data_IF_686737954124
#
_entry.id   IF_686737954124
#
_cell.length_a   1.000
_cell.length_b   1.000
_cell.length_c   1.000
_cell.angle_alpha   90.00
_cell.angle_beta   90.00
_cell.angle_gamma   90.00
#
_symmetry.space_group_name_H-M   'P 1'
#
loop_
_entity.id
_entity.type
_entity.pdbx_description
1 polymer ?
#
# COMPACT_ATOMS: atom_id res chain seq x y z
N UNK A 1 -50.27 -0.63 31.29
CA UNK A 1 -50.06 0.79 29.91
C UNK A 1 -48.35 0.23 29.84
N UNK A 2 -47.69 -0.63 29.32
CA UNK A 2 -46.08 -0.20 28.85
C UNK A 2 -46.06 0.62 28.43
N UNK A 3 -45.07 1.65 29.25
CA UNK A 3 -44.64 2.71 28.54
C UNK A 3 -43.83 2.41 27.41
N UNK A 4 -44.35 2.20 26.33
CA UNK A 4 -42.88 2.78 25.24
C UNK A 4 -42.12 3.89 25.59
N UNK A 5 -40.77 3.46 26.04
CA UNK A 5 -39.37 4.41 26.21
C UNK A 5 -39.19 4.27 25.12
N UNK A 6 -39.36 5.52 24.02
CA UNK A 6 -38.31 5.63 22.67
C UNK A 6 -36.93 5.22 23.30
N UNK A 7 -35.79 4.34 22.45
CA UNK A 7 -34.56 4.48 23.02
C UNK A 7 -34.01 5.65 22.81
N UNK A 8 -33.08 6.19 23.88
CA UNK A 8 -31.95 7.04 23.50
C UNK A 8 -31.83 7.11 22.55
N UNK A 9 -31.45 7.99 21.93
CA UNK A 9 -31.03 8.76 20.43
C UNK A 9 -29.89 9.12 20.58
N UNK A 10 -28.91 8.64 20.23
CA UNK A 10 -27.55 9.36 20.34
C UNK A 10 -27.01 9.71 19.59
N UNK A 11 -26.45 11.65 19.21
CA UNK A 11 -26.44 12.16 18.03
C UNK A 11 -24.63 11.70 17.91
N UNK A 12 -24.15 10.88 16.80
CA UNK A 12 -22.65 10.63 15.93
C UNK A 12 -21.97 12.22 16.33
N UNK A 13 -20.96 11.60 17.29
CA UNK A 13 -19.66 12.61 17.48
C UNK A 13 -18.53 12.98 16.32
N UNK A 14 -18.67 12.08 15.11
CA UNK A 14 -18.45 12.44 14.11
C UNK A 14 -19.23 12.19 13.29
N UNK A 15 -18.71 13.11 11.90
CA UNK A 15 -18.93 13.99 10.84
C UNK A 15 -18.41 13.19 9.41
N UNK A 16 -18.53 12.48 8.50
CA UNK A 16 -17.67 12.60 7.40
C UNK A 16 -16.60 13.76 6.44
N UNK A 17 -17.41 14.91 6.35
CA UNK A 17 -16.89 16.37 5.76
C UNK A 17 -15.82 16.76 6.63
N UNK A 18 -15.92 16.32 8.56
CA UNK A 18 -15.73 16.79 9.15
C UNK A 18 -13.69 16.05 9.01
N UNK A 19 -14.03 15.34 9.05
CA UNK A 19 -12.81 14.14 9.07
C UNK A 19 -12.36 13.85 7.97
N UNK A 20 -12.64 14.34 7.02
CA UNK A 20 -11.96 14.28 5.32
C UNK A 20 -11.09 15.67 4.97
N UNK A 21 -10.26 16.08 4.87
CA UNK A 21 -9.68 17.22 4.20
C UNK A 21 -10.43 17.96 3.34
N UNK A 22 -10.92 18.99 3.36
CA UNK A 22 -12.08 19.59 2.30
C UNK A 22 -11.31 19.63 0.83
N UNK A 23 -12.19 18.98 -0.13
CA UNK A 23 -11.75 18.80 -1.40
C UNK A 23 -12.57 19.31 -2.27
N UNK A 24 -12.75 20.79 -2.59
CA UNK A 24 -12.88 22.16 -3.84
C UNK A 24 -12.58 21.67 -5.25
N UNK A 25 -13.13 21.00 -6.07
CA UNK A 25 -12.76 21.14 -7.02
C UNK A 25 -14.16 21.68 -8.35
N UNK A 26 -14.33 22.58 -9.16
CA UNK A 26 -14.79 23.15 -9.99
C UNK A 26 -15.95 21.98 -10.70
N UNK A 27 -14.96 21.51 -11.55
CA UNK A 27 -15.17 20.38 -12.25
C UNK A 27 -14.39 18.89 -12.35
N UNK A 28 -15.06 17.56 -12.28
CA UNK A 28 -14.34 16.27 -12.25
C UNK A 28 -14.45 15.44 -13.54
N UNK A 29 -13.47 15.84 -14.37
CA UNK A 29 -13.03 15.85 -15.47
C UNK A 29 -12.86 14.37 -15.75
N UNK A 30 -12.34 13.24 -14.62
CA UNK A 30 -12.22 11.83 -14.37
C UNK A 30 -13.67 11.68 -14.95
N UNK A 31 -15.12 12.03 -14.27
CA UNK A 31 -16.21 11.14 -14.35
C UNK A 31 -16.45 11.36 -15.77
N UNK A 32 -15.92 12.17 -16.96
CA UNK A 32 -16.35 12.31 -18.58
C UNK A 32 -15.08 11.12 -18.61
N UNK A 33 -14.06 11.05 -18.42
CA UNK A 33 -12.95 9.76 -18.68
C UNK A 33 -13.43 9.06 -18.69
N UNK A 34 -14.24 8.31 -17.49
CA UNK A 34 -15.34 7.12 -17.16
C UNK A 34 -15.76 6.45 -18.13
N UNK A 35 -16.59 7.29 -18.60
CA UNK A 35 -17.77 7.29 -19.79
C UNK A 35 -17.03 6.90 -20.34
N UNK A 36 -15.71 7.30 -21.43
CA UNK A 36 -15.00 6.95 -22.37
C UNK A 36 -14.24 5.98 -22.26
N UNK A 37 -14.27 5.40 -21.24
CA UNK A 37 -13.33 4.21 -20.62
C UNK A 37 -14.56 2.88 -20.55
N UNK A 38 -15.93 3.31 -19.93
CA UNK A 38 -16.58 2.00 -19.73
C UNK A 38 -17.15 1.82 -21.14
N UNK A 39 -16.97 2.44 -22.53
CA UNK A 39 -17.33 2.32 -23.40
C UNK A 39 -16.28 2.03 -24.68
N UNK A 40 -15.04 1.68 -23.94
CA UNK A 40 -13.95 1.29 -24.44
C UNK A 40 -13.65 -0.35 -24.52
N UNK A 41 -12.84 -0.90 -25.55
CA UNK A 41 -12.84 -2.62 -25.55
C UNK A 41 -11.83 -3.05 -24.34
N UNK A 42 -11.01 -2.40 -23.50
CA UNK A 42 -10.12 -2.84 -22.70
C UNK A 42 -10.86 -3.25 -20.94
N UNK A 43 -10.75 -4.18 -21.25
CA UNK A 43 -11.69 -5.11 -19.87
C UNK A 43 -10.57 -4.68 -18.37
N UNK A 44 -9.51 -4.94 -18.51
CA UNK A 44 -8.89 -4.22 -16.92
C UNK A 44 -9.13 -2.96 -16.88
N UNK A 45 -9.49 -2.20 -17.45
CA UNK A 45 -9.03 -0.40 -17.48
C UNK A 45 -10.87 -0.30 -17.18
N UNK A 46 -11.76 -1.22 -17.56
CA UNK A 46 -13.62 -1.13 -17.16
C UNK A 46 -13.74 -1.83 -15.92
N UNK A 47 -12.54 -2.56 -15.38
CA UNK A 47 -13.09 -3.08 -14.58
C UNK A 47 -12.19 -2.28 -13.54
N UNK A 48 -11.13 -1.72 -13.67
CA UNK A 48 -10.62 -0.63 -12.67
C UNK A 48 -11.74 0.82 -12.45
N UNK A 49 -12.00 0.88 -13.15
CA UNK A 49 -13.65 2.21 -13.52
C UNK A 49 -14.62 1.73 -12.20
N UNK A 50 -14.79 0.48 -13.13
CA UNK A 50 -16.33 -0.26 -11.81
C UNK A 50 -15.86 0.12 -10.44
N UNK A 51 -14.63 -0.82 -10.00
CA UNK A 51 -13.79 -1.03 -8.70
C UNK A 51 -13.87 -0.05 -8.18
N UNK A 52 -13.19 1.55 -8.63
CA UNK A 52 -13.25 2.06 -7.87
C UNK A 52 -14.62 3.23 -8.05
N UNK A 53 -15.30 3.23 -8.69
CA UNK A 53 -16.76 3.92 -9.08
C UNK A 53 -16.92 5.27 -8.57
N UNK A 54 -15.74 6.15 -9.44
CA UNK A 54 -15.50 7.44 -8.87
C UNK A 54 -16.37 8.71 -10.08
N UNK A 55 -17.91 7.79 -9.59
CA UNK A 55 -19.14 8.31 -10.40
C UNK A 55 -19.66 8.90 -9.65
N UNK A 56 -20.99 10.02 -9.36
CA UNK A 56 -21.83 10.46 -8.53
C UNK A 56 -23.26 9.14 -9.03
N UNK A 57 -23.62 8.91 -9.84
CA UNK A 57 -24.65 7.92 -10.59
C UNK A 57 -23.99 6.62 -10.03
N UNK A 58 -24.53 6.00 -9.11
CA UNK A 58 -24.24 4.71 -9.10
C UNK A 58 -24.72 3.53 -10.30
N UNK A 59 -25.76 3.95 -10.82
CA UNK A 59 -26.13 3.23 -11.56
C UNK A 59 -25.36 3.37 -12.79
N UNK A 60 -24.80 4.27 -13.18
CA UNK A 60 -23.83 4.25 -14.39
C UNK A 60 -23.42 3.32 -15.17
N UNK A 61 -22.47 3.16 -14.84
CA UNK A 61 -21.74 1.17 -15.00
C UNK A 61 -22.64 0.60 -15.60
N UNK A 62 -23.87 0.19 -14.74
CA UNK A 62 -24.78 -0.66 -15.29
C UNK A 62 -25.45 -0.51 -16.33
N UNK A 63 -26.06 0.93 -16.50
CA UNK A 63 -26.29 1.18 -17.94
C UNK A 63 -25.39 1.24 -18.83
N UNK A 64 -24.59 1.79 -18.65
CA UNK A 64 -23.57 1.37 -19.90
C UNK A 64 -23.39 0.27 -20.28
N UNK A 65 -23.58 -1.12 -19.31
CA UNK A 65 -22.67 -2.44 -20.11
C UNK A 65 -24.09 -2.59 -20.13
N UNK A 66 -25.60 -2.01 -19.87
CA UNK A 66 -26.56 -3.54 -20.44
C UNK A 66 -26.67 -2.44 -21.96
N UNK A 67 -26.55 -1.42 -22.25
CA UNK A 67 -26.27 -0.87 -23.79
C UNK A 67 -25.27 -1.44 -24.85
N UNK A 68 -24.53 -2.46 -24.18
CA UNK A 68 -23.51 -2.82 -25.29
C UNK A 68 -23.76 -4.19 -25.96
N UNK A 69 -23.47 -4.96 -26.59
CA UNK A 69 -23.67 -5.93 -27.66
C UNK A 69 -23.92 -6.94 -26.40
N UNK A 70 -24.39 -8.26 -26.84
CA UNK A 70 -24.16 -9.10 -26.30
C UNK A 70 -22.43 -9.88 -26.49
N UNK A 71 -22.11 -10.09 -27.59
CA UNK A 71 -21.14 -10.49 -27.79
C UNK A 71 -20.06 -9.90 -26.86
N UNK A 72 -19.58 -8.86 -26.94
CA UNK A 72 -19.39 -8.27 -25.73
C UNK A 72 -19.15 -8.41 -24.24
N UNK A 73 -20.47 -8.58 -23.29
CA UNK A 73 -20.34 -8.18 -22.79
C UNK A 73 -19.96 -10.00 -22.38
N UNK A 74 -20.35 -11.00 -22.95
CA UNK A 74 -19.76 -12.43 -23.04
C UNK A 74 -18.11 -12.38 -23.00
N UNK A 75 -17.74 -11.79 -24.14
CA UNK A 75 -16.50 -11.93 -23.90
C UNK A 75 -15.41 -11.51 -22.64
N UNK A 76 -16.50 -10.24 -22.69
CA UNK A 76 -15.87 -9.88 -20.96
C UNK A 76 -15.94 -10.29 -19.77
N UNK A 77 -17.18 -11.03 -19.62
CA UNK A 77 -17.34 -11.74 -18.70
C UNK A 77 -16.74 -12.98 -19.01
N UNK A 78 -16.22 -13.69 -19.73
CA UNK A 78 -15.29 -14.94 -20.23
C UNK A 78 -13.94 -14.36 -19.41
N UNK A 79 -13.24 -12.94 -19.76
CA UNK A 79 -12.24 -12.54 -18.91
C UNK A 79 -12.42 -12.27 -17.92
N UNK A 80 -12.89 -12.50 -17.16
CA UNK A 80 -13.14 -11.95 -15.75
C UNK A 80 -13.22 -13.52 -15.05
N UNK A 81 -13.41 -14.60 -15.89
CA UNK A 81 -14.09 -15.80 -15.29
C UNK A 81 -13.10 -16.83 -15.27
N UNK A 82 -13.24 -18.09 -14.56
CA UNK A 82 -12.28 -19.28 -14.86
C UNK A 82 -12.61 -20.06 -15.43
N UNK A 83 -12.13 -21.12 -15.89
CA UNK A 83 -11.86 -21.43 -17.19
C UNK A 83 -13.73 -22.67 -17.03
N UNK A 84 -13.18 -23.27 -15.43
CA UNK A 84 -14.44 -23.78 -15.13
C UNK A 84 -15.71 -23.30 -14.91
N UNK A 85 -15.82 -22.39 -14.97
CA UNK A 85 -16.72 -21.38 -14.76
C UNK A 85 -17.74 -21.13 -16.01
N UNK A 86 -16.58 -21.33 -16.54
CA UNK A 86 -17.15 -21.06 -18.20
C UNK A 86 -18.43 -21.16 -18.57
N UNK A 87 -18.82 -23.18 -18.56
CA UNK A 87 -20.05 -22.92 -18.56
C UNK A 87 -21.21 -22.85 -18.01
N UNK A 88 -21.25 -22.83 -17.17
CA UNK A 88 -22.59 -21.88 -16.19
C UNK A 88 -23.13 -20.69 -16.59
N UNK A 89 -21.90 -19.64 -16.94
CA UNK A 89 -21.73 -18.14 -17.08
C UNK A 89 -22.49 -18.07 -18.21
N UNK A 90 -21.95 -18.99 -19.45
CA UNK A 90 -22.67 -18.72 -21.17
C UNK A 90 -24.34 -18.81 -20.83
N UNK A 91 -24.88 -19.62 -19.93
CA UNK A 91 -26.56 -19.84 -19.61
C UNK A 91 -27.40 -18.98 -18.71
N UNK A 92 -26.33 -17.95 -18.52
CA UNK A 92 -26.91 -16.36 -18.22
C UNK A 92 -27.75 -15.25 -19.02
N UNK A 93 -28.69 -15.04 -18.85
CA UNK A 93 -29.14 -13.57 -19.51
C UNK A 93 -28.21 -12.66 -19.73
N UNK A 94 -28.82 -11.50 -20.71
CA UNK A 94 -27.39 -10.52 -21.02
C UNK A 94 -27.76 -9.80 -19.51
N UNK A 95 -28.78 -9.70 -19.11
CA UNK A 95 -28.82 -8.46 -17.66
C UNK A 95 -27.67 -9.44 -16.35
N UNK A 96 -27.98 -10.69 -16.37
CA UNK A 96 -27.32 -11.37 -15.43
C UNK A 96 -26.02 -11.81 -15.81
N UNK A 97 -25.50 -12.00 -17.00
CA UNK A 97 -24.00 -11.46 -17.72
C UNK A 97 -23.46 -10.19 -16.86
N UNK A 98 -24.45 -8.95 -17.19
CA UNK A 98 -23.64 -7.96 -16.77
C UNK A 98 -23.63 -7.62 -14.58
N UNK A 99 -24.64 -8.08 -14.46
CA UNK A 99 -24.64 -8.02 -13.02
C UNK A 99 -23.70 -8.81 -12.42
N UNK A 100 -22.86 -10.15 -12.86
CA UNK A 100 -22.01 -10.59 -12.36
C UNK A 100 -20.68 -10.43 -13.13
N UNK A 101 -20.39 -9.68 -13.98
CA UNK A 101 -19.72 -8.43 -14.66
C UNK A 101 -19.23 -7.54 -13.72
N UNK A 102 -20.33 -6.54 -12.86
CA UNK A 102 -20.24 -5.65 -12.06
C UNK A 102 -19.93 -6.22 -10.63
N UNK A 103 -20.42 -7.03 -10.43
CA UNK A 103 -20.13 -7.94 -9.00
C UNK A 103 -18.44 -8.48 -8.86
N UNK A 104 -17.77 -9.16 -10.00
CA UNK A 104 -16.54 -9.50 -10.12
C UNK A 104 -15.43 -8.48 -10.27
N UNK A 105 -15.91 -6.89 -10.72
CA UNK A 105 -15.25 -6.09 -10.85
C UNK A 105 -15.20 -4.74 -9.63
N UNK A 106 -16.47 -5.33 -9.09
CA UNK A 106 -16.66 -4.15 -7.34
C UNK A 106 -16.00 -4.45 -6.64
N UNK A 107 -15.51 -3.61 -5.74
CA UNK A 107 -15.54 -4.62 -4.34
C UNK A 107 -16.06 -5.51 -3.77
N UNK A 108 -15.26 -6.23 -3.04
CA UNK A 108 -15.75 -6.69 -1.93
C UNK A 108 -17.46 -6.56 -0.96
N UNK A 109 -18.42 -7.32 -0.83
CA UNK A 109 -19.34 -5.93 -0.03
C UNK A 109 -18.57 -5.91 1.27
N UNK A 110 -18.96 -4.84 1.67
CA UNK A 110 -18.39 -4.35 3.04
C UNK A 110 -19.39 -5.22 4.38
N UNK A 111 -18.59 -5.98 5.54
CA UNK A 111 -19.47 -6.65 6.66
C UNK A 111 -18.58 -5.79 7.82
N UNK A 112 -20.35 -5.41 8.37
CA UNK A 112 -20.39 -4.81 9.73
C UNK A 112 -19.64 -5.28 10.53
N UNK A 113 -19.19 -4.98 11.53
CA UNK A 113 -18.38 -5.85 12.75
C UNK A 113 -18.56 -4.61 13.99
N UNK A 114 -19.30 -4.85 14.87
CA UNK A 114 -19.82 -4.11 16.20
C UNK A 114 -18.26 -3.68 16.85
N UNK A 115 -18.03 -2.90 17.68
CA UNK A 115 -16.90 -2.37 18.59
C UNK A 115 -17.46 -3.45 19.84
N UNK A 116 -16.27 -4.00 20.24
CA UNK A 116 -16.03 -5.08 20.87
C UNK A 116 -15.24 -4.82 22.09
N UNK A 117 -14.46 -3.63 22.11
CA UNK A 117 -13.98 -3.49 23.63
C UNK A 117 -14.82 -2.60 24.61
N UNK A 118 -14.46 -2.98 25.64
CA UNK A 118 -15.42 -2.06 27.08
C UNK A 118 -14.54 -1.89 28.16
N UNK A 119 -14.67 -0.87 28.53
CA UNK A 119 -14.33 -0.24 30.08
C UNK A 119 -13.67 -1.08 30.58
N UNK A 120 -12.70 -1.45 31.18
CA UNK A 120 -12.99 -2.42 32.97
C UNK A 120 -13.45 -1.63 33.75
N UNK A 121 -13.63 -2.91 34.92
CA UNK A 121 -14.38 -2.80 35.69
C UNK A 121 -13.59 -1.83 37.00
N UNK A 122 -14.02 -1.11 37.46
CA UNK A 122 -13.69 -0.43 38.48
C UNK A 122 -12.65 -1.10 39.73
N UNK A 123 -10.86 -0.79 39.72
CA UNK A 123 -10.17 -1.86 40.93
C UNK A 123 -9.29 -2.66 40.27
N UNK A 124 -9.45 -2.38 38.71
CA UNK A 124 -8.65 -3.74 38.00
C UNK A 124 -7.26 -3.20 38.05
N UNK A 125 -6.41 -4.40 37.79
CA UNK A 125 -5.14 -4.32 37.64
C UNK A 125 -4.56 -3.34 36.78
N UNK A 126 -4.88 -3.02 35.44
CA UNK A 126 -4.64 -2.25 34.23
C UNK A 126 -4.33 -0.88 34.19
N UNK A 127 -2.79 -0.49 33.71
CA UNK A 127 -2.87 0.86 33.88
C UNK A 127 -3.66 1.64 32.75
N UNK A 128 -3.29 3.25 32.74
CA UNK A 128 -3.51 3.97 32.14
C UNK A 128 -2.99 3.54 30.02
N UNK A 129 -2.07 3.28 30.09
CA UNK A 129 -1.50 2.62 28.68
C UNK A 129 -1.47 1.44 28.58
N UNK A 130 -2.08 0.45 29.48
CA UNK A 130 -3.05 -0.69 28.70
C UNK A 130 -3.92 -0.21 27.78
N UNK A 131 -5.13 0.20 28.91
CA UNK A 131 -6.37 0.35 28.29
C UNK A 131 -6.10 1.41 26.75
N UNK A 132 -5.58 2.33 26.17
CA UNK A 132 -5.09 3.14 25.40
C UNK A 132 -4.95 2.20 24.67
N UNK A 133 -3.79 1.50 24.77
CA UNK A 133 -3.23 0.50 24.27
C UNK A 133 -4.24 -0.58 23.30
N UNK A 134 -5.20 -1.45 24.07
CA UNK A 134 -6.28 -1.93 23.99
C UNK A 134 -7.07 -1.13 22.67
N UNK A 135 -7.31 0.17 23.15
CA UNK A 135 -8.56 0.64 22.64
C UNK A 135 -8.02 1.45 21.50
N UNK A 136 -6.62 1.25 21.00
CA UNK A 136 -5.77 1.74 19.89
C UNK A 136 -5.66 0.24 19.23
N UNK A 137 -5.86 -0.56 19.41
CA UNK A 137 -6.18 -2.00 19.16
C UNK A 137 -7.28 -2.37 18.29
N UNK A 138 -7.81 -1.84 19.04
CA UNK A 138 -9.73 -2.24 18.67
C UNK A 138 -9.96 -1.01 17.71
N UNK A 139 -9.54 0.20 17.47
CA UNK A 139 -9.08 1.36 16.35
C UNK A 139 -8.74 0.64 15.17
N UNK A 140 -7.42 0.35 15.55
CA UNK A 140 -6.77 0.04 13.74
C UNK A 140 -7.04 -1.49 13.78
N UNK A 141 -8.28 -2.05 14.40
CA UNK A 141 -8.62 -3.86 13.78
C UNK A 141 -10.10 -2.91 12.98
N UNK A 142 -10.68 -2.20 13.46
CA UNK A 142 -11.73 -1.44 12.53
C UNK A 142 -11.28 -0.86 11.60
N UNK A 143 -10.35 0.34 11.16
CA UNK A 143 -9.72 0.44 9.93
C UNK A 143 -9.12 -0.21 9.12
N UNK A 144 -8.54 -1.72 9.62
CA UNK A 144 -8.12 -2.57 8.69
C UNK A 144 -9.48 -3.89 7.88
N UNK A 145 -11.11 -3.24 8.23
CA UNK A 145 -11.82 -3.17 7.59
C UNK A 145 -12.25 -2.66 6.19
N UNK A 146 -11.60 -1.26 6.29
CA UNK A 146 -11.97 -0.47 5.00
C UNK A 146 -10.67 -0.44 3.92
N UNK A 147 -11.58 -1.12 2.94
CA UNK A 147 -11.28 -0.94 2.02
C UNK A 147 -10.08 0.27 0.92
N UNK A 148 -9.18 0.38 0.33
CA UNK A 148 -8.29 0.99 -0.27
C UNK A 148 -9.83 2.13 -0.91
N UNK A 149 -10.46 1.18 -2.05
CA UNK A 149 -10.89 2.22 -2.26
C UNK A 149 -11.97 3.39 -2.08
N UNK A 150 -12.81 2.73 -0.85
CA UNK A 150 -13.36 3.15 -0.13
C UNK A 150 -12.89 4.81 0.39
N UNK A 151 -11.66 4.70 0.94
CA UNK A 151 -11.07 5.60 1.21
C UNK A 151 -11.17 6.36 0.13
N UNK A 152 -10.44 6.40 -1.25
CA UNK A 152 -9.87 7.06 -2.07
C UNK A 152 -11.19 7.51 -2.39
N UNK A 153 -12.70 6.63 -2.71
CA UNK A 153 -14.12 7.21 -2.52
C UNK A 153 -14.49 8.64 -1.71
N UNK A 154 -13.82 8.17 -0.10
CA UNK A 154 -14.44 9.28 0.74
C UNK A 154 -13.71 10.53 0.70
N UNK A 155 -11.89 10.31 0.37
CA UNK A 155 -11.32 11.22 -0.01
C UNK A 155 -11.46 12.59 -1.26
N UNK A 156 -12.67 11.80 -2.22
CA UNK A 156 -12.75 12.75 -3.76
C UNK A 156 -14.44 13.17 -3.28
N UNK A 157 -14.84 13.24 -2.03
CA UNK A 157 -16.28 13.38 -1.73
C UNK A 157 -17.40 12.29 -2.44
N UNK A 158 -16.72 11.53 -2.31
CA UNK A 158 -17.67 10.43 -2.65
C UNK A 158 -18.72 9.23 -1.52
N UNK A 159 -19.56 9.07 -1.52
CA UNK A 159 -20.49 7.99 -0.53
C UNK A 159 -19.41 6.90 -0.42
N UNK A 160 -19.03 6.48 0.85
CA UNK A 160 -17.98 5.55 1.26
C UNK A 160 -18.68 5.10 2.38
N UNK A 161 -19.38 3.57 2.70
CA UNK A 161 -20.13 3.64 3.57
C UNK A 161 -19.10 2.68 5.04
N UNK A 162 -18.02 2.42 4.30
CA UNK A 162 -16.97 1.26 5.67
C UNK A 162 -16.65 2.18 6.68
N UNK A 163 -16.18 3.53 5.99
CA UNK A 163 -15.72 4.98 6.17
C UNK A 163 -16.84 5.37 7.03
N UNK A 164 -18.04 5.95 7.06
CA UNK A 164 -18.79 5.73 7.50
C UNK A 164 -19.18 4.87 8.48
N UNK A 165 -19.55 3.83 8.71
CA UNK A 165 -18.94 2.78 9.70
C UNK A 165 -18.05 3.03 10.74
N UNK A 166 -16.48 3.29 10.59
CA UNK A 166 -15.48 3.50 11.00
C UNK A 166 -15.97 4.58 11.82
N UNK A 167 -16.59 5.31 11.57
CA UNK A 167 -16.68 6.74 12.61
C UNK A 167 -17.69 6.45 13.49
N UNK A 168 -19.21 5.60 12.78
CA UNK A 168 -19.67 5.27 13.69
C UNK A 168 -19.32 4.43 15.14
N UNK A 169 -17.94 3.42 15.12
CA UNK A 169 -17.74 2.45 15.63
C UNK A 169 -16.89 3.43 16.91
N UNK A 170 -16.25 4.76 16.67
CA UNK A 170 -16.19 5.54 17.24
C UNK A 170 -16.94 6.40 18.11
N UNK A 171 -17.94 6.31 17.69
CA UNK A 171 -19.01 6.77 18.60
C UNK A 171 -19.89 6.02 19.31
N UNK A 172 -19.70 4.88 19.03
CA UNK A 172 -19.75 3.72 20.15
C UNK A 172 -18.92 3.64 21.36
N UNK A 173 -17.92 3.59 21.16
CA UNK A 173 -16.89 3.79 22.08
C UNK A 173 -16.88 5.11 23.12
N UNK A 174 -17.54 5.99 22.25
CA UNK A 174 -18.07 7.28 23.34
C UNK A 174 -18.89 7.07 23.87
N UNK A 175 -20.10 5.96 23.51
CA UNK A 175 -21.44 5.77 24.22
C UNK A 175 -20.86 5.61 25.52
N UNK A 176 -19.71 3.68 25.13
CA UNK A 176 -19.59 3.43 26.26
C UNK A 176 -18.39 3.83 27.16
N UNK A 177 -17.98 4.77 27.01
CA UNK A 177 -16.91 5.78 27.86
C UNK A 177 -17.91 6.37 28.72
N UNK A 178 -18.88 6.77 28.47
CA UNK A 178 -19.82 7.96 28.73
C UNK A 178 -20.67 7.42 29.95
N UNK A 179 -20.97 6.45 29.85
CA UNK A 179 -22.11 5.10 30.77
C UNK A 179 -21.21 5.31 31.48
N UNK A 180 -19.94 4.61 31.54
CA UNK A 180 -19.19 3.64 32.68
C UNK A 180 -18.76 5.22 32.94
N UNK A 181 -17.97 6.63 32.42
CA UNK A 181 -17.50 7.05 33.57
C UNK A 181 -18.54 8.44 34.35
N UNK A 182 -19.77 8.35 33.65
CA UNK A 182 -21.11 8.72 34.86
C UNK A 182 -20.95 7.71 35.87
N UNK A 183 -21.02 6.50 35.47
CA UNK A 183 -21.46 5.18 37.04
C UNK A 183 -20.17 5.16 37.63
N UNK A 184 -18.99 5.47 37.14
CA UNK A 184 -17.97 5.32 37.93
C UNK A 184 -16.70 6.82 38.22
N UNK A 185 -17.60 7.63 38.73
CA UNK A 185 -16.24 9.09 38.83
C UNK A 185 -15.39 9.06 39.19
N UNK A 186 -14.74 7.75 39.66
CA UNK A 186 -13.84 7.62 40.55
C UNK A 186 -12.24 7.07 40.07
N UNK A 187 -13.04 6.77 38.24
CA UNK A 187 -12.05 6.19 37.72
C UNK A 187 -11.64 7.51 36.55
N UNK A 188 -12.09 8.47 36.19
CA UNK A 188 -11.76 10.05 35.85
C UNK A 188 -10.00 10.22 35.87
N UNK A 189 -9.54 10.24 36.79
CA UNK A 189 -7.94 10.65 36.81
C UNK A 189 -7.74 9.18 35.91
N UNK A 190 -7.93 8.28 35.94
CA UNK A 190 -7.43 7.05 35.21
C UNK A 190 -7.50 7.71 33.35
N UNK A 191 -8.54 8.04 33.20
CA UNK A 191 -9.09 8.48 31.49
C UNK A 191 -8.61 9.24 31.55
N UNK A 192 -8.58 10.31 32.11
CA UNK A 192 -7.35 11.17 31.67
C UNK A 192 -5.89 11.46 31.31
N UNK A 193 -4.98 9.83 31.84
CA UNK A 193 -4.05 9.59 31.66
C UNK A 193 -4.11 8.18 30.62
N UNK A 194 -5.17 8.41 30.30
CA UNK A 194 -5.69 6.97 28.95
C UNK A 194 -5.40 8.10 28.08
N UNK A 195 -6.25 9.42 27.88
CA UNK A 195 -6.28 10.52 26.80
C UNK A 195 -4.45 10.73 26.72
N UNK A 196 -3.69 11.30 27.43
CA UNK A 196 -2.13 11.62 27.20
C UNK A 196 -1.60 9.77 26.02
N UNK A 197 -1.59 9.52 26.76
CA UNK A 197 -1.45 7.93 25.77
C UNK A 197 -2.28 7.91 24.63
N UNK A 198 -3.51 8.49 24.11
CA UNK A 198 -3.85 8.40 23.30
C UNK A 198 -3.62 9.32 22.30
N UNK A 199 -2.71 10.49 22.71
CA UNK A 199 -2.25 11.89 22.02
C UNK A 199 -0.82 11.74 20.72
N UNK A 200 -0.40 9.89 21.15
CA UNK A 200 0.49 9.52 19.76
C UNK A 200 -0.32 8.52 19.10
N UNK A 201 -1.59 7.94 19.33
CA UNK A 201 -2.15 6.85 18.65
C UNK A 201 -3.14 7.24 17.89
N UNK A 202 -4.42 6.64 18.26
CA UNK A 202 -6.06 7.05 17.19
C UNK A 202 -6.18 8.43 17.76
N UNK A 203 -6.29 9.34 16.55
CA UNK A 203 -6.76 10.27 16.97
C UNK A 203 -8.38 10.60 16.80
N UNK A 204 -8.98 9.40 16.02
CA UNK A 204 -10.64 8.90 16.81
C UNK A 204 -10.92 8.68 17.87
N UNK A 205 -10.09 7.87 18.50
CA UNK A 205 -10.34 7.41 19.85
C UNK A 205 -10.08 8.03 20.88
N UNK A 206 -8.93 8.91 20.80
CA UNK A 206 -8.74 10.13 21.53
C UNK A 206 -10.25 11.21 21.57
N UNK A 207 -10.27 11.83 20.25
CA UNK A 207 -11.62 12.51 20.49
C UNK A 207 -12.92 12.08 20.72
N UNK A 208 -12.94 10.51 20.71
CA UNK A 208 -14.29 10.15 21.50
C UNK A 208 -14.14 9.94 23.24
N UNK A 209 -13.04 9.81 23.37
CA UNK A 209 -12.86 9.85 24.90
C UNK A 209 -12.57 11.76 25.90
N UNK A 210 -12.20 12.71 24.86
CA UNK A 210 -12.47 13.80 25.42
C UNK A 210 -13.75 14.54 24.98
N UNK A 211 -14.69 14.10 23.92
CA UNK A 211 -15.99 14.35 24.21
C UNK A 211 -16.39 14.06 25.79
N UNK A 212 -16.37 12.63 25.87
CA UNK A 212 -17.02 12.03 26.92
C UNK A 212 -16.17 13.26 28.46
N UNK A 213 -14.77 13.34 28.49
CA UNK A 213 -14.45 14.23 29.74
C UNK A 213 -15.02 15.93 29.64
N UNK A 214 -15.15 16.33 28.49
CA UNK A 214 -15.88 17.76 28.41
C UNK A 214 -17.37 17.74 28.78
N UNK A 215 -18.04 16.62 28.47
CA UNK A 215 -19.16 16.54 29.13
C UNK A 215 -19.28 16.27 30.60
N UNK A 216 -18.68 15.17 31.17
CA UNK A 216 -18.63 15.13 32.38
C UNK A 216 -17.86 15.92 33.67
N UNK A 217 -16.86 16.55 32.91
CA UNK A 217 -16.07 17.36 33.69
C UNK A 217 -15.44 18.34 33.07
N UNK A 218 -16.16 19.66 32.46
CA UNK A 218 -15.92 20.74 31.47
C UNK A 218 -14.79 21.89 32.07
N UNK A 219 -14.52 21.80 33.46
CA UNK A 219 -13.31 22.58 34.11
C UNK A 219 -12.12 21.71 33.63
N UNK A 220 -11.57 20.61 34.17
CA UNK A 220 -10.48 19.54 33.82
C UNK A 220 -10.42 19.79 32.38
N UNK A 221 -11.51 19.48 31.79
CA UNK A 221 -11.01 19.49 30.10
C UNK A 221 -10.72 20.36 29.07
N UNK A 222 -10.68 21.51 29.94
CA UNK A 222 -10.87 22.89 29.32
C UNK A 222 -9.08 23.04 29.08
N UNK A 223 -8.46 21.88 29.91
CA UNK A 223 -6.84 22.09 29.35
C UNK A 223 -6.35 21.17 28.79
N UNK A 224 -7.29 20.06 28.07
CA UNK A 224 -7.12 19.50 26.93
C UNK A 224 -6.78 19.69 25.64
N UNK A 225 -5.35 19.92 24.75
CA UNK A 225 -5.16 20.35 24.06
C UNK A 225 -6.24 19.60 22.55
N UNK A 226 -6.82 20.60 22.18
CA UNK A 226 -7.87 20.51 20.75
C UNK A 226 -6.94 19.75 20.06
N UNK A 227 -7.13 19.24 19.04
CA UNK A 227 -6.80 18.39 17.77
C UNK A 227 -7.78 19.02 16.72
N UNK A 228 -6.67 20.15 15.76
CA UNK A 228 -7.62 20.98 14.94
C UNK A 228 -7.30 20.04 13.13
N UNK A 229 -7.19 18.69 13.22
CA UNK A 229 -6.41 18.02 12.20
C UNK A 229 -8.00 17.03 11.86
N UNK A 230 -8.45 17.00 10.85
CA UNK A 230 -9.01 16.15 10.15
C UNK A 230 -8.85 14.88 10.48
N UNK A 231 -9.49 13.35 11.03
CA UNK A 231 -8.84 12.05 11.25
C UNK A 231 -7.96 11.55 9.99
N UNK A 232 -8.90 11.68 9.08
CA UNK A 232 -7.95 11.02 7.52
C UNK A 232 -7.18 12.08 6.77
N UNK A 233 -6.84 12.94 7.31
CA UNK A 233 -5.81 13.96 6.91
C UNK A 233 -4.19 13.30 6.22
N UNK A 234 -4.28 12.68 6.98
CA UNK A 234 -2.90 11.07 6.76
C UNK A 234 -2.83 10.72 5.46
N UNK A 235 -4.41 10.12 5.00
CA UNK A 235 -3.97 9.40 3.98
C UNK A 235 -4.93 10.21 2.96
N UNK A 236 -6.05 10.97 3.28
CA UNK A 236 -7.06 11.39 2.37
C UNK A 236 -5.82 12.86 1.44
N UNK A 237 -5.56 13.39 2.19
CA UNK A 237 -4.51 14.76 1.75
C UNK A 237 -4.03 14.08 0.76
N UNK A 238 -2.74 13.26 0.37
CA UNK A 238 -2.16 12.94 -0.37
C UNK A 238 -2.76 12.42 -1.35
N UNK A 239 -4.18 11.26 -1.31
CA UNK A 239 -4.87 11.31 -2.30
C UNK A 239 -5.46 12.06 -2.63
N UNK A 240 -5.88 13.25 -2.66
CA UNK A 240 -6.50 14.31 -2.64
C UNK A 240 -5.66 14.73 -3.57
N UNK A 241 -4.26 15.37 -3.45
CA UNK A 241 -2.74 16.08 -3.96
C UNK A 241 -2.60 15.16 -5.58
N UNK A 242 -3.15 13.84 -6.07
CA UNK A 242 -2.33 12.98 -6.99
C UNK A 242 -3.75 14.00 -7.98
N UNK A 243 -5.08 14.49 -7.78
CA UNK A 243 -6.12 15.13 -8.74
C UNK A 243 -5.65 16.57 -8.40
N UNK A 244 -4.36 17.21 -8.02
CA UNK A 244 -4.35 18.62 -7.78
C UNK A 244 -3.12 18.88 -9.08
N UNK A 245 -3.11 20.46 -9.47
CA UNK A 245 -1.82 20.40 -10.16
C UNK A 245 -1.96 19.90 -12.02
N UNK A 246 -3.19 19.33 -12.51
CA UNK A 246 -2.80 18.92 -13.68
C UNK A 246 -2.83 17.43 -13.78
N UNK A 247 -4.25 16.45 -13.14
CA UNK A 247 -4.46 15.25 -13.00
C UNK A 247 -3.95 14.62 -14.04
N UNK A 248 -2.99 13.33 -14.48
CA UNK A 248 -3.00 12.76 -15.60
C UNK A 248 -4.35 11.86 -15.90
N UNK A 249 -4.32 11.37 -16.96
CA UNK A 249 -5.55 11.10 -17.67
C UNK A 249 -6.50 9.89 -16.47
N UNK A 250 -7.49 9.61 -16.39
CA UNK A 250 -8.06 8.55 -15.46
C UNK A 250 -7.27 7.28 -15.55
N UNK A 251 -7.08 6.75 -16.47
CA UNK A 251 -6.48 5.16 -16.62
C UNK A 251 -4.95 5.69 -15.90
N UNK A 252 -4.86 6.45 -15.63
CA UNK A 252 -2.95 6.31 -15.28
C UNK A 252 -3.19 6.52 -13.36
N UNK A 253 -4.16 7.42 -13.26
CA UNK A 253 -5.10 7.43 -12.17
C UNK A 253 -4.72 6.13 -11.17
N UNK A 254 -5.82 5.26 -11.76
CA UNK A 254 -6.59 3.91 -11.44
C UNK A 254 -4.96 3.08 -11.62
N UNK A 255 -4.23 3.06 -12.58
CA UNK A 255 -2.80 1.99 -12.12
C UNK A 255 -1.84 3.10 -11.04
N UNK A 256 -1.90 4.11 -11.12
CA UNK A 256 -1.21 4.53 -9.30
C UNK A 256 -2.27 4.09 -8.13
N UNK A 257 -3.41 3.89 -8.23
CA UNK A 257 -4.01 3.77 -7.20
C UNK A 257 -4.00 1.70 -7.00
N UNK A 258 -3.94 1.17 -8.26
CA UNK A 258 -3.75 -0.49 -7.84
C UNK A 258 -2.36 -0.17 -7.46
N UNK A 259 -1.17 0.50 -7.80
CA UNK A 259 -0.38 0.15 -6.61
C UNK A 259 -0.09 0.47 -5.43
N UNK A 260 -0.76 1.63 -5.00
CA UNK A 260 -1.20 2.34 -3.62
C UNK A 260 -1.88 1.46 -2.56
N UNK A 261 -3.40 0.34 -3.61
CA UNK A 261 -3.84 -0.26 -2.65
C UNK A 261 -3.23 -1.43 -2.48
N UNK A 262 -1.83 -1.83 -3.34
CA UNK A 262 -0.92 -3.01 -2.51
C UNK A 262 -0.29 -2.30 -1.25
N UNK A 263 0.37 -0.95 -1.46
CA UNK A 263 0.77 -0.03 -0.35
C UNK A 263 0.02 -0.21 0.71
N UNK A 264 -1.10 0.10 0.58
CA UNK A 264 -2.26 0.78 1.81
C UNK A 264 -2.03 -0.89 2.86
N UNK A 265 -2.43 -2.19 2.22
CA UNK A 265 -2.04 -2.62 2.44
C UNK A 265 -0.87 -3.43 3.41
N UNK A 266 0.06 -3.22 2.98
CA UNK A 266 1.00 -3.35 3.28
C UNK A 266 1.18 -2.49 4.22
N UNK A 267 1.19 -1.29 4.65
CA UNK A 267 1.62 -0.25 5.34
C UNK A 267 0.38 -0.44 6.72
N UNK A 268 -0.86 -0.80 6.37
CA UNK A 268 -1.82 -0.28 7.59
C UNK A 268 -2.74 -1.90 7.47
N UNK A 269 -3.29 -2.30 6.73
CA UNK A 269 -3.52 -3.97 6.98
C UNK A 269 -2.68 -4.89 7.51
N UNK A 270 -1.34 -4.98 6.87
CA UNK A 270 -0.67 -6.28 7.34
C UNK A 270 0.55 -5.99 8.86
N UNK A 271 0.75 -4.86 9.10
CA UNK A 271 1.40 -3.64 10.06
C UNK A 271 0.44 -4.46 11.26
N UNK A 272 1.82 -4.99 12.46
CA UNK A 272 1.15 -4.63 13.77
C UNK A 272 0.71 -3.60 14.52
N UNK A 273 0.88 -2.40 13.88
CA UNK A 273 1.23 -0.81 14.38
C UNK A 273 0.53 -0.41 13.51
N UNK A 274 -0.53 1.08 14.01
CA UNK A 274 -1.06 1.69 12.92
C UNK A 274 -0.42 3.42 13.00
N UNK A 275 -0.13 3.92 12.12
CA UNK A 275 0.64 5.27 12.26
C UNK A 275 -0.50 5.81 11.50
N UNK A 276 -0.93 7.05 12.48
CA UNK A 276 -1.90 7.81 12.26
C UNK A 276 -1.89 9.38 11.78
N UNK A 277 -0.46 9.67 11.46
CA UNK A 277 0.45 11.17 11.58
C UNK A 277 1.40 10.81 11.00
N UNK A 278 1.48 10.13 10.42
CA UNK A 278 2.59 10.11 9.21
C UNK A 278 2.00 9.65 7.38
N UNK A 279 2.00 11.01 7.25
CA UNK A 279 1.30 10.80 5.59
C UNK A 279 1.34 9.53 4.80
N UNK A 280 0.68 8.76 4.01
CA UNK A 280 0.45 8.01 3.16
C UNK A 280 1.62 8.11 2.16
N UNK A 281 2.55 7.88 2.18
CA UNK A 281 3.41 7.58 0.75
C UNK A 281 2.74 7.56 -0.19
N UNK A 282 2.57 8.33 -1.35
CA UNK A 282 1.67 8.33 -2.89
C UNK A 282 3.20 8.24 -3.77
N UNK A 283 4.31 8.14 -3.35
CA UNK A 283 4.94 8.63 -4.31
C UNK A 283 5.39 6.95 -5.54
N UNK A 284 5.47 7.28 -6.51
CA UNK A 284 5.48 6.21 -7.86
C UNK A 284 6.47 6.74 -8.69
N UNK A 285 7.66 7.10 -8.32
CA UNK A 285 8.50 7.06 -8.81
C UNK A 285 8.76 6.39 -10.18
N UNK A 286 9.14 4.59 -9.39
CA UNK A 286 9.47 3.52 -10.32
C UNK A 286 8.34 3.67 -11.26
N UNK A 287 6.89 3.50 -10.78
CA UNK A 287 6.06 3.63 -11.99
C UNK A 287 6.02 4.39 -12.95
N UNK A 288 5.75 5.59 -13.10
CA UNK A 288 6.45 6.95 -13.36
C UNK A 288 7.79 6.28 -14.41
N UNK A 289 8.76 6.14 -13.99
CA UNK A 289 9.90 5.24 -15.07
C UNK A 289 9.74 4.10 -15.66
N UNK A 290 8.84 3.32 -15.28
CA UNK A 290 8.20 2.39 -16.12
C UNK A 290 7.83 2.80 -17.44
N UNK A 291 6.92 3.75 -17.49
CA UNK A 291 5.83 4.65 -18.00
C UNK A 291 6.59 5.31 -19.06
N UNK A 292 7.78 6.16 -18.76
CA UNK A 292 8.29 6.99 -19.20
C UNK A 292 9.45 6.07 -20.46
N UNK A 293 9.80 5.44 -19.67
CA UNK A 293 11.01 4.46 -20.71
C UNK A 293 10.31 3.55 -21.83
N UNK A 294 11.48 4.05 -23.09
CA UNK A 294 10.40 3.65 -24.43
C UNK A 294 11.08 2.18 -24.60
N UNK A 295 11.56 1.12 -23.82
CA UNK A 295 11.50 0.05 -23.43
C UNK A 295 12.47 -0.61 -22.20
N UNK A 296 12.42 -1.67 -22.10
CA UNK A 296 12.87 -2.24 -20.96
C UNK A 296 14.58 -2.23 -21.13
N UNK A 297 15.28 -2.21 -21.90
CA UNK A 297 16.28 -1.60 -22.14
C UNK A 297 17.17 -0.49 -21.52
N UNK A 298 15.78 0.68 -21.81
CA UNK A 298 15.60 2.11 -21.97
C UNK A 298 15.46 2.02 -20.36
N UNK A 299 14.84 1.66 -19.81
CA UNK A 299 14.72 1.67 -17.72
C UNK A 299 15.48 1.15 -17.26
N UNK A 300 16.77 0.12 -18.16
CA UNK A 300 17.89 -0.84 -17.27
C UNK A 300 18.97 0.42 -17.48
N UNK A 301 18.58 0.77 -18.51
CA UNK A 301 19.70 2.16 -18.63
C UNK A 301 19.44 3.68 -17.68
N UNK A 302 18.18 3.81 -17.51
CA UNK A 302 17.63 5.19 -16.35
C UNK A 302 18.16 4.68 -14.75
N UNK A 303 17.48 3.60 -14.39
CA UNK A 303 17.65 2.90 -13.20
C UNK A 303 19.28 2.91 -12.73
N UNK A 304 20.63 2.59 -14.03
CA UNK A 304 21.10 2.20 -13.67
C UNK A 304 21.83 3.81 -13.33
N UNK A 305 21.92 4.66 -14.48
CA UNK A 305 21.95 6.66 -14.55
C UNK A 305 21.77 6.70 -13.14
N UNK A 306 21.22 6.35 -12.17
CA UNK A 306 20.38 6.96 -11.04
C UNK A 306 21.23 6.63 -10.34
N UNK A 307 21.69 5.04 -9.86
CA UNK A 307 22.67 4.12 -9.32
C UNK A 307 23.71 4.97 -9.32
N UNK A 308 24.50 5.52 -10.46
CA UNK A 308 25.78 5.87 -10.90
C UNK A 308 25.73 7.14 -9.95
N UNK A 309 24.58 7.49 -10.22
CA UNK A 309 24.70 9.38 -9.33
C UNK A 309 24.55 8.92 -7.85
N UNK A 310 23.48 8.23 -7.45
CA UNK A 310 23.84 7.74 -6.29
C UNK A 310 25.25 7.15 -5.14
N UNK A 311 25.71 6.56 -6.19
CA UNK A 311 26.74 6.09 -5.68
C UNK A 311 27.83 6.60 -5.69
N UNK A 312 28.50 7.91 -6.63
CA UNK A 312 29.25 8.46 -6.86
C UNK A 312 29.73 9.66 -5.59
N UNK A 313 28.88 9.85 -4.65
CA UNK A 313 29.43 10.85 -3.64
C UNK A 313 29.89 9.48 -1.99
N UNK A 314 29.89 8.58 -2.60
CA UNK A 314 30.03 7.31 -1.52
C UNK A 314 31.65 7.50 -1.25
N UNK A 315 32.11 7.35 -0.33
CA UNK A 315 33.56 7.72 0.46
C UNK A 315 33.58 6.33 1.28
N UNK A 316 35.23 6.01 1.66
CA UNK A 316 35.53 5.05 2.58
C UNK A 316 35.11 5.40 3.80
N UNK A 317 35.00 6.71 4.51
CA UNK A 317 34.54 6.97 5.38
C UNK A 317 33.08 7.14 5.90
N UNK A 318 32.27 7.27 4.69
CA UNK A 318 30.66 7.08 4.71
C UNK A 318 30.68 5.76 5.62
N UNK A 319 30.96 4.48 4.15
CA UNK A 319 30.89 2.98 5.03
C UNK A 319 31.70 2.65 6.70
N UNK A 320 32.50 3.08 6.46
CA UNK A 320 33.14 2.52 7.87
C UNK A 320 32.33 3.52 9.10
N UNK A 321 31.74 4.60 9.12
CA UNK A 321 31.04 5.44 9.73
C UNK A 321 29.80 4.77 9.97
N UNK A 322 29.00 4.44 8.71
CA UNK A 322 27.64 3.81 8.42
C UNK A 322 26.49 5.12 8.56
N UNK A 323 27.47 6.35 7.69
CA UNK A 323 26.89 7.61 7.57
C UNK A 323 25.55 7.96 7.01
N UNK A 324 24.86 8.87 6.71
CA UNK A 324 23.59 9.03 6.63
C UNK A 324 23.40 8.58 4.86
N UNK A 325 24.59 8.71 4.05
CA UNK A 325 24.32 8.43 2.92
C UNK A 325 24.30 7.04 2.82
N UNK A 326 25.52 6.25 3.11
CA UNK A 326 25.44 4.64 3.18
C UNK A 326 23.92 4.16 3.69
N UNK A 327 23.27 4.56 4.54
CA UNK A 327 21.91 4.13 4.79
C UNK A 327 20.94 5.09 3.89
N UNK A 328 21.39 5.87 3.25
CA UNK A 328 20.04 6.82 1.69
C UNK A 328 20.61 5.34 0.88
N UNK A 329 21.36 5.10 0.07
CA UNK A 329 21.63 4.29 -0.49
C UNK A 329 20.75 2.67 -0.59
N UNK A 330 21.43 2.07 1.00
CA UNK A 330 20.65 0.77 1.38
C UNK A 330 19.16 0.87 1.78
N UNK A 331 18.32 2.11 2.12
CA UNK A 331 16.98 2.64 1.87
C UNK A 331 16.25 2.48 0.21
N UNK A 332 17.32 3.40 0.00
CA UNK A 332 16.87 3.43 -1.75
C UNK A 332 16.77 1.91 -2.44
N UNK A 333 17.88 1.49 -1.78
CA UNK A 333 17.71 -0.22 -2.69
C UNK A 333 16.29 -1.32 -2.22
N UNK A 334 16.36 -0.96 -1.04
CA UNK A 334 15.03 -1.54 -0.40
C UNK A 334 13.46 -1.08 -1.23
N UNK A 335 13.72 0.29 -1.02
CA UNK A 335 12.43 1.15 -1.20
C UNK A 335 12.08 0.38 -3.01
N UNK A 336 13.00 0.57 -4.07
CA UNK A 336 12.95 0.06 -5.34
C UNK A 336 12.36 -0.94 -5.38
N UNK A 337 12.78 -1.80 -4.22
CA UNK A 337 12.23 -3.45 -4.39
C UNK A 337 11.24 -3.78 -4.08
N UNK A 338 10.68 -2.98 -3.43
CA UNK A 338 9.41 -3.12 -2.64
C UNK A 338 8.25 -2.57 -3.93
N UNK A 339 8.48 -1.21 -4.29
CA UNK A 339 8.30 -0.31 -5.36
C UNK A 339 7.88 -1.58 -6.71
N UNK A 340 8.76 -2.77 -6.87
CA UNK A 340 8.61 -3.44 -7.70
C UNK A 340 7.93 -4.64 -7.64
N UNK A 341 7.92 -4.82 -6.30
CA UNK A 341 6.80 -6.08 -6.00
C UNK A 341 5.28 -5.19 -5.79
N UNK A 342 5.38 -4.24 -5.16
CA UNK A 342 3.90 -3.42 -5.31
C UNK A 342 3.41 -3.55 -6.92
N UNK A 343 4.31 -2.88 -7.76
CA UNK A 343 3.98 -2.90 -9.27
C UNK A 343 3.42 -4.10 -9.71
N UNK A 344 4.59 -5.16 -9.50
CA UNK A 344 3.71 -6.22 -10.32
C UNK A 344 3.04 -7.19 -9.78
N UNK A 345 2.54 -6.65 -8.29
CA UNK A 345 1.29 -7.31 -7.40
C UNK A 345 0.16 -6.25 -8.41
N UNK A 346 0.13 -5.26 -8.48
CA UNK A 346 -0.86 -4.57 -9.10
C UNK A 346 -1.18 -4.62 -10.16
N UNK A 347 -0.22 -5.02 -11.08
CA UNK A 347 -0.42 -4.53 -12.50
C UNK A 347 0.51 -5.79 -13.29
N UNK A 348 -0.07 -7.02 -13.31
CA UNK A 348 0.83 -8.14 -13.79
C UNK A 348 1.28 -7.89 -14.99
N UNK A 349 0.45 -7.34 -15.60
CA UNK A 349 1.22 -7.06 -17.26
C UNK A 349 3.20 -6.63 -17.53
N UNK A 350 3.22 -5.71 -15.96
CA UNK A 350 4.66 -4.98 -16.10
C UNK A 350 5.81 -6.65 -15.78
N UNK A 351 5.27 -7.36 -15.57
CA UNK A 351 5.70 -8.68 -14.93
C UNK A 351 7.10 -8.90 -16.07
N UNK A 352 6.25 -9.23 -17.38
CA UNK A 352 7.16 -9.54 -18.27
C UNK A 352 7.92 -8.38 -18.99
N UNK A 353 7.79 -7.12 -19.37
CA UNK A 353 9.04 -6.09 -19.04
C UNK A 353 9.48 -5.75 -18.23
N UNK A 354 9.69 -5.84 -16.99
CA UNK A 354 10.75 -6.09 -15.91
C UNK A 354 11.60 -7.03 -15.76
N UNK A 355 10.91 -8.12 -16.80
CA UNK A 355 11.95 -9.44 -16.51
C UNK A 355 12.93 -9.44 -17.91
N UNK A 356 12.26 -8.60 -18.71
CA UNK A 356 13.00 -8.06 -20.33
C UNK A 356 14.16 -6.90 -19.76
N UNK A 357 13.48 -6.13 -18.64
CA UNK A 357 14.55 -5.10 -18.24
C UNK A 357 16.06 -5.91 -17.17
N UNK A 358 15.66 -6.59 -16.90
CA UNK A 358 16.65 -7.51 -16.32
C UNK A 358 17.24 -8.39 -17.23
N UNK A 359 16.92 -9.16 -17.70
CA UNK A 359 17.83 -9.79 -18.87
C UNK A 359 18.49 -8.58 -19.73
N UNK A 360 18.04 -7.25 -19.97
CA UNK A 360 18.62 -6.69 -20.73
C UNK A 360 20.29 -5.72 -19.84
N UNK A 361 19.35 -5.45 -18.40
CA UNK A 361 20.96 -5.22 -17.70
C UNK A 361 21.75 -6.60 -17.34
N UNK A 362 21.53 -7.64 -17.38
CA UNK A 362 22.51 -8.69 -16.89
C UNK A 362 23.20 -8.72 -18.71
N UNK A 363 22.68 -8.64 -19.60
CA UNK A 363 23.01 -8.46 -20.88
C UNK A 363 23.85 -6.79 -21.57
N UNK A 364 23.29 -6.25 -21.07
CA UNK A 364 24.65 -4.94 -21.66
C UNK A 364 25.80 -4.62 -20.29
N UNK A 365 25.73 -5.97 -19.37
CA UNK A 365 27.13 -6.24 -19.37
C UNK A 365 27.77 -6.84 -20.17
N UNK A 366 27.93 -7.22 -20.86
CA UNK A 366 28.50 -7.94 -22.30
C UNK A 366 29.16 -7.42 -22.98
N UNK A 367 28.80 -6.27 -23.63
CA UNK A 367 28.77 -5.33 -25.22
C UNK A 367 29.57 -3.96 -25.26
N UNK A 368 29.65 -3.44 -24.03
CA UNK A 368 30.26 -1.90 -24.07
C UNK A 368 31.82 -2.53 -23.91
N UNK A 369 32.74 -2.31 -24.95
CA UNK A 369 34.12 -2.20 -25.36
C UNK A 369 35.17 -2.65 -24.13
N UNK A 370 35.22 -4.18 -24.10
CA UNK A 370 35.76 -4.43 -23.25
C UNK A 370 35.65 -4.35 -21.53
N UNK A 371 34.27 -3.55 -21.49
CA UNK A 371 34.19 -3.44 -20.15
C UNK A 371 32.60 -3.85 -20.05
N UNK A 372 32.79 -4.63 -18.81
CA UNK A 372 31.46 -5.49 -18.09
C UNK A 372 31.13 -4.88 -17.30
N UNK A 373 30.66 -3.54 -17.59
CA UNK A 373 30.30 -2.72 -16.22
C UNK A 373 28.75 -3.36 -16.36
N UNK A 374 28.69 -3.84 -14.46
CA UNK A 374 27.13 -4.40 -14.34
C UNK A 374 26.84 -3.51 -13.62
N UNK A 375 25.60 -2.56 -13.77
CA UNK A 375 24.57 -1.88 -13.34
C UNK A 375 23.70 -2.60 -12.47
N UNK A 376 23.33 -2.66 -11.31
CA UNK A 376 22.62 -3.01 -10.24
C UNK A 376 20.84 -3.35 -11.18
N UNK A 377 20.80 -4.34 -11.37
CA UNK A 377 19.46 -5.46 -11.09
C UNK A 377 18.39 -5.75 -9.92
N UNK A 378 19.48 -5.44 -9.09
CA UNK A 378 19.48 -6.27 -7.77
C UNK A 378 18.22 -6.25 -6.98
N UNK A 379 17.34 -4.59 -6.46
CA UNK A 379 16.52 -4.41 -6.37
C UNK A 379 15.06 -4.78 -7.17
N UNK A 380 15.02 -5.05 -8.45
CA UNK A 380 14.43 -5.55 -9.54
C UNK A 380 13.72 -6.12 -9.30
N UNK A 381 15.07 -7.68 -9.48
CA UNK A 381 15.33 -8.81 -9.22
C UNK A 381 14.61 -9.55 -7.76
N UNK A 382 15.17 -8.77 -6.88
CA UNK A 382 14.38 -8.91 -5.32
C UNK A 382 13.39 -9.11 -5.38
N UNK A 383 12.92 -7.95 -5.85
CA UNK A 383 11.31 -7.46 -6.40
C UNK A 383 10.34 -8.56 -7.28
N UNK A 384 10.77 -8.75 -8.40
CA UNK A 384 10.57 -9.88 -8.46
C UNK A 384 10.46 -11.53 -7.99
N UNK A 385 11.50 -11.18 -7.56
CA UNK A 385 11.58 -12.52 -6.49
C UNK A 385 10.55 -12.37 -5.60
N UNK A 386 10.17 -11.55 -4.22
CA UNK A 386 8.97 -11.54 -3.80
C UNK A 386 7.98 -11.45 -4.43
N UNK A 387 7.58 -11.03 -5.60
CA UNK A 387 6.19 -10.98 -6.16
C UNK A 387 5.93 -12.92 -6.64
N UNK A 388 7.38 -13.76 -7.42
CA UNK A 388 6.95 -14.57 -7.19
C UNK A 388 7.01 -15.84 -6.44
N UNK A 389 7.17 -15.34 -5.23
CA UNK A 389 7.02 -16.03 -4.02
C UNK A 389 5.60 -15.94 -3.35
N UNK A 390 4.91 -14.67 -3.42
CA UNK A 390 3.73 -14.10 -3.43
C UNK A 390 2.41 -14.92 -4.01
N UNK A 391 2.68 -14.89 -5.17
CA UNK A 391 1.78 -15.08 -6.58
C UNK A 391 2.27 -16.70 -6.73
N UNK A 392 3.01 -17.59 -6.04
CA UNK A 392 3.32 -19.15 -6.09
C UNK A 392 2.07 -19.98 -6.05
N UNK A 393 1.21 -19.93 -5.28
CA UNK A 393 -0.63 -20.26 -5.05
C UNK A 393 -1.25 -20.00 -6.59
N UNK A 394 -0.92 -19.34 -6.98
CA UNK A 394 -1.98 -18.36 -8.16
C UNK A 394 -1.75 -18.96 -9.69
N UNK A 395 -0.54 -19.32 -9.83
CA UNK A 395 0.24 -19.95 -10.84
C UNK A 395 0.69 -21.29 -11.34
N UNK A 396 0.08 -22.05 -10.08
CA UNK A 396 -0.19 -23.42 -10.75
C UNK A 396 0.65 -24.37 -9.67
N UNK A 397 -0.10 -24.90 -8.66
CA UNK A 397 0.09 -26.11 -7.85
C UNK A 397 -0.66 -27.19 -8.79
N UNK A 398 0.37 -27.53 -10.27
CA UNK A 398 -0.06 -28.08 -11.13
C UNK A 398 0.72 -29.25 -10.85
N UNK A 399 1.98 -29.28 -10.20
CA UNK A 399 3.06 -30.06 -9.75
C UNK A 399 3.62 -30.35 -8.28
N UNK A 400 2.71 -30.86 -7.63
CA UNK A 400 2.97 -31.44 -6.31
C UNK A 400 3.90 -33.25 -6.81
N UNK A 401 4.87 -33.18 -7.16
CA UNK A 401 5.82 -34.01 -7.18
C UNK A 401 6.63 -34.06 -5.94
N UNK A 402 6.46 -34.86 -4.86
CA UNK A 402 6.72 -34.82 -3.55
C UNK A 402 6.88 -33.40 -2.34
N UNK A 403 6.06 -32.79 -2.62
CA UNK A 403 5.71 -31.67 -1.78
C UNK A 403 6.56 -30.56 -1.81
N UNK A 404 7.49 -30.15 -3.01
CA UNK A 404 8.10 -29.90 -3.46
C UNK A 404 7.25 -28.26 -4.47
N UNK A 405 7.37 -27.22 -3.58
CA UNK A 405 6.40 -25.75 -4.76
C UNK A 405 7.53 -25.45 -5.56
N UNK A 406 7.22 -25.72 -7.31
CA UNK A 406 8.04 -25.37 -8.18
C UNK A 406 7.47 -24.29 -8.57
N UNK A 407 8.20 -23.13 -8.64
CA UNK A 407 7.55 -21.64 -8.70
C UNK A 407 8.25 -21.70 -10.22
N UNK A 408 7.06 -21.25 -11.00
CA UNK A 408 7.33 -20.85 -12.39
C UNK A 408 8.91 -19.86 -12.57
N UNK A 409 9.55 -20.29 -13.44
CA UNK A 409 11.10 -19.47 -13.34
C UNK A 409 10.59 -17.95 -13.41
N UNK A 410 10.24 -17.07 -13.22
CA UNK A 410 9.88 -15.63 -13.14
C UNK A 410 10.82 -14.81 -13.78
N UNK A 411 12.37 -15.45 -13.09
CA UNK A 411 13.75 -14.50 -13.36
C UNK A 411 14.81 -15.63 -14.01
N UNK A 412 15.55 -15.51 -15.07
CA UNK A 412 16.83 -16.07 -15.15
C UNK A 412 17.61 -16.56 -14.31
N UNK A 413 17.93 -17.74 -14.59
CA UNK A 413 18.82 -18.37 -13.71
C UNK A 413 19.86 -17.91 -13.05
N UNK A 414 20.77 -17.03 -13.26
CA UNK A 414 21.81 -16.42 -13.06
C UNK A 414 21.21 -15.24 -12.18
N UNK A 415 20.05 -14.36 -11.86
CA UNK A 415 19.14 -13.65 -11.78
C UNK A 415 18.95 -14.00 -10.26
N UNK A 416 18.51 -15.12 -9.77
CA UNK A 416 18.11 -16.43 -8.55
C UNK A 416 19.17 -16.28 -7.78
N UNK A 417 20.42 -16.75 -8.61
CA UNK A 417 21.67 -17.35 -8.19
C UNK A 417 22.35 -16.11 -7.37
N UNK A 418 22.10 -14.86 -7.81
CA UNK A 418 23.19 -13.81 -7.40
C UNK A 418 22.26 -12.65 -6.20
N UNK A 419 20.93 -12.89 -6.45
CA UNK A 419 20.38 -12.69 -5.35
C UNK A 419 19.92 -13.56 -3.81
N UNK A 420 20.20 -14.96 -3.73
CA UNK A 420 20.31 -16.22 -2.67
C UNK A 420 21.19 -15.18 -1.92
N UNK A 421 20.63 -14.92 -0.75
CA UNK A 421 20.98 -14.02 0.78
C UNK A 421 21.55 -15.22 1.47
N UNK A 422 22.21 -16.46 1.15
CA UNK A 422 22.73 -17.63 2.03
C UNK A 422 24.19 -17.14 2.02
N UNK A 423 24.82 -17.04 3.61
CA UNK A 423 25.87 -17.14 3.73
C UNK A 423 26.47 -15.71 3.39
N UNK A 424 25.39 -14.70 3.82
CA UNK A 424 25.62 -13.53 3.35
C UNK A 424 25.58 -12.73 1.88
N UNK A 425 24.65 -13.61 0.82
CA UNK A 425 25.36 -13.33 -0.64
C UNK A 425 26.34 -13.77 -1.03
N UNK A 426 26.75 -14.65 -0.52
CA UNK A 426 27.85 -15.67 -1.03
C UNK A 426 28.39 -15.64 -2.48
N UNK A 427 27.35 -16.21 -3.94
CA UNK A 427 27.20 -16.36 -4.95
C UNK A 427 27.25 -15.11 -5.77
N UNK A 428 26.57 -14.08 -5.03
CA UNK A 428 26.85 -12.46 -5.43
C UNK A 428 28.22 -12.14 -5.09
N UNK A 429 29.01 -12.13 -4.03
CA UNK A 429 30.45 -11.74 -3.74
C UNK A 429 31.30 -12.39 -4.59
N UNK A 430 31.34 -13.90 -4.92
CA UNK A 430 32.21 -14.50 -5.99
C UNK A 430 31.96 -14.06 -7.35
N UNK A 431 30.54 -13.75 -7.42
CA UNK A 431 30.80 -13.26 -8.74
C UNK A 431 30.75 -12.06 -9.27
N UNK A 432 30.72 -10.46 -8.28
CA UNK A 432 31.32 -9.50 -8.10
C UNK A 432 32.96 -9.36 -7.93
N UNK A 433 33.51 -10.58 -7.46
CA UNK A 433 35.22 -10.45 -7.18
C UNK A 433 35.68 -11.00 -8.79
N UNK A 434 34.78 -11.45 -9.89
CA UNK A 434 35.71 -11.77 -11.41
C UNK A 434 34.81 -10.71 -12.29
N UNK A 435 33.89 -9.80 -11.57
CA UNK A 435 33.50 -9.04 -12.69
C UNK A 435 32.55 -7.65 -11.41
N UNK A 436 33.60 -6.77 -11.62
CA UNK A 436 33.05 -5.64 -10.80
C UNK A 436 31.84 -4.66 -11.44
N UNK A 437 31.63 -3.85 -10.87
CA UNK A 437 30.37 -2.71 -10.82
C UNK A 437 29.87 -2.23 -10.47
N UNK A 438 29.04 -1.48 -10.50
CA UNK A 438 28.21 -1.12 -9.12
C UNK A 438 28.04 -1.97 -8.01
N UNK A 439 28.39 -1.56 -6.78
CA UNK A 439 28.29 -2.86 -5.72
C UNK A 439 27.01 -2.91 -5.27
N UNK A 440 26.02 -3.79 -4.97
CA UNK A 440 25.49 -4.45 -4.01
C UNK A 440 25.51 -3.94 -2.71
N UNK A 441 25.24 -2.93 -1.75
CA UNK A 441 26.09 -2.37 -0.53
C UNK A 441 25.76 -3.48 0.23
N UNK A 442 24.45 -3.93 0.75
CA UNK A 442 24.05 -4.75 1.89
C UNK A 442 25.13 -5.72 2.77
N UNK A 443 25.56 -6.80 1.89
CA UNK A 443 26.62 -7.32 1.89
C UNK A 443 27.71 -6.95 2.30
N UNK A 444 28.14 -6.43 1.61
CA UNK A 444 29.59 -5.64 2.49
C UNK A 444 29.33 -4.51 3.62
N UNK A 445 28.09 -4.14 4.25
CA UNK A 445 28.12 -3.43 5.52
C UNK A 445 27.90 -4.70 6.28
N UNK A 446 27.15 -5.47 6.14
CA UNK A 446 26.91 -6.92 6.76
C UNK A 446 28.59 -7.48 7.38
N UNK A 447 29.45 -7.56 6.05
CA UNK A 447 30.29 -8.01 6.06
C UNK A 447 31.83 -7.24 7.33
N UNK A 448 31.46 -5.67 6.67
CA UNK A 448 31.95 -4.71 7.80
C UNK A 448 31.78 -5.49 9.26
N UNK A 449 30.55 -5.08 9.83
CA UNK A 449 29.82 -5.55 11.09
C UNK A 449 30.71 -6.52 11.46
N UNK A 450 30.53 -7.34 10.93
CA UNK A 450 31.28 -8.71 11.46
C UNK A 450 32.96 -9.02 11.41
N UNK A 451 33.78 -8.49 10.29
CA UNK A 451 35.34 -9.11 10.15
C UNK A 451 35.67 -7.31 10.08
N UNK A 452 35.45 -6.21 9.93
CA UNK A 452 35.72 -5.08 10.03
C UNK A 452 36.19 -4.75 8.98
N UNK A 453 37.31 -4.05 8.74
CA UNK A 453 37.63 -3.25 7.38
C UNK A 453 37.82 -4.16 6.14
N UNK A 454 38.74 -5.52 6.47
CA UNK A 454 39.01 -6.48 5.64
C UNK A 454 37.54 -6.94 5.15
N UNK A 455 36.32 -6.71 5.68
CA UNK A 455 35.52 -7.30 4.79
C UNK A 455 35.06 -6.05 3.87
N UNK A 456 35.23 -5.08 3.27
CA UNK A 456 34.81 -3.94 2.48
C UNK A 456 35.78 -3.57 1.54
N UNK A 457 37.36 -4.05 1.42
CA UNK A 457 38.42 -4.01 0.61
C UNK A 457 37.77 -3.84 -0.98
N UNK A 458 37.09 -4.82 -1.46
CA UNK A 458 36.45 -4.91 -2.62
C UNK A 458 35.71 -3.69 -3.25
N UNK A 459 34.69 -3.33 -2.32
CA UNK A 459 34.39 -2.07 -2.29
C UNK A 459 34.82 -0.67 -2.07
N UNK A 460 36.02 -0.90 -1.64
CA UNK A 460 36.94 -0.01 -1.29
C UNK A 460 37.86 0.41 -3.02
N UNK A 461 37.64 -0.97 -3.27
CA UNK A 461 38.92 -0.85 -4.95
C UNK A 461 37.78 -0.01 -5.41
N UNK A 462 36.44 -0.24 -5.74
CA UNK A 462 35.25 0.41 -6.51
C UNK A 462 35.23 2.25 -6.16
N UNK A 463 35.32 2.29 -5.28
CA UNK A 463 35.28 3.99 -4.46
C UNK A 463 36.49 4.52 -5.01
N UNK A 464 37.83 3.94 -4.73
CA UNK A 464 39.01 4.64 -4.98
C UNK A 464 39.35 4.63 -6.48
N UNK A 465 39.23 3.73 -7.29
CA UNK A 465 38.93 3.71 -9.08
C UNK A 465 38.24 2.88 -9.38
N UNK A 466 36.91 3.94 -9.47
CA UNK A 466 35.70 3.16 -10.46
C UNK A 466 36.14 2.78 -11.57
N UNK A 467 37.51 3.83 -12.18
CA UNK A 467 37.66 3.04 -13.78
C UNK A 467 38.91 2.12 -13.68
N UNK A 468 39.73 1.67 -12.66
CA UNK A 468 40.66 0.52 -12.43
C UNK A 468 39.81 -1.09 -12.50
N UNK A 469 38.46 -0.68 -11.41
CA UNK A 469 37.50 -1.64 -11.55
C UNK A 469 37.57 -2.29 -13.33
N UNK A 470 37.57 -1.16 -14.20
CA UNK A 470 37.55 -1.44 -15.91
C UNK A 470 39.43 -2.09 -16.71
N UNK A 471 40.28 -2.48 -15.61
CA UNK A 471 41.03 -3.31 -16.14
C UNK A 471 40.92 -4.89 -16.45
#
# INVERSE_FOLDING_TARGET
MVQNETPPSYQSIFMLGSEIPRFMLGYRLWEDEAFAVLWAFNIPEISQVIRYGLFRDVTFPRNSLLSRNADTIEAFLMTLSEPVEHQSLMTLSHVQKVEEILRRSSIPPFREVPWSWFPPLPGHSLDARSIAADIETESHFHFCKIEFEEIVRASLDYNAPSVEWFLLQHTALSIHLMDHLQAYPEEIPVYLEVEKHLRSRSPFARRALVHCLQTIVPETAATIPDSKLAGFQFIAGPIQSLFMDQPPGLTTILKVFSVLAVRFRRQYIHSSRMDWYTPFDITNSFLEDCRNSTSAKDLARVLTSADEVDFAPLTRQSITTGDVMTKRIATNWNNLSLAVWECCTAIPDLTTYLRDCTQASLQNATFRDNKKEIPISNPIVDGLHKYAITTARSRGLNSTVGGMVVLEPLLPPVAVFLTNPNHNYASYRQYYGQYPGIPFLLPYIREFQQQGESGIQPLLDYIQDPFAAKG
#
